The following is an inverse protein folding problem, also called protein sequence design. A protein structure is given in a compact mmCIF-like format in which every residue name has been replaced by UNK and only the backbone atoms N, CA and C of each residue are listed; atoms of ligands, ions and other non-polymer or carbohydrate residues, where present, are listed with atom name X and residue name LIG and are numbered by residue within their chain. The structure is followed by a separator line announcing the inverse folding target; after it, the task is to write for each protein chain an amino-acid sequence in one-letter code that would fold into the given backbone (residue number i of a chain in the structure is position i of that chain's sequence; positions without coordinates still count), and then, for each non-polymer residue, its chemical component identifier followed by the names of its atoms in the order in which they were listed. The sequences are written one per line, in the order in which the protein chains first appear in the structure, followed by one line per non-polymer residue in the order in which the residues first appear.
data_IF_504808325741
#
_entry.id   IF_504808325741
#
_cell.length_a   1.000
_cell.length_b   1.000
_cell.length_c   1.000
_cell.angle_alpha   90.00
_cell.angle_beta   90.00
_cell.angle_gamma   90.00
#
_symmetry.space_group_name_H-M   'P 1'
#
loop_
_entity.id
_entity.type
_entity.pdbx_description
1 polymer ?
#
# COMPACT_ATOMS: atom_id res chain seq x y z
N UNK A 1 7.96 12.03 9.91
CA UNK A 1 6.62 11.53 9.02
C UNK A 1 5.94 9.97 9.08
N UNK A 2 7.08 8.96 8.86
CA UNK A 2 6.75 7.98 8.52
C UNK A 2 5.81 7.07 10.15
N UNK A 3 6.53 8.07 11.30
CA UNK A 3 5.57 7.35 12.35
C UNK A 3 4.18 7.90 12.42
N UNK A 4 3.86 9.45 12.01
CA UNK A 4 2.58 10.41 11.97
C UNK A 4 1.74 9.32 11.01
N UNK A 5 2.09 8.64 9.59
CA UNK A 5 1.19 8.51 8.96
C UNK A 5 1.28 7.22 9.15
N UNK A 6 1.92 6.49 9.72
CA UNK A 6 2.00 5.17 10.09
C UNK A 6 0.75 5.08 11.06
N UNK A 7 0.68 5.95 12.21
CA UNK A 7 -0.41 6.23 13.32
C UNK A 7 -1.78 6.92 12.76
N UNK A 8 -1.74 7.69 11.90
CA UNK A 8 -3.02 7.59 11.32
C UNK A 8 -3.51 6.43 10.42
N UNK A 9 -2.63 5.63 9.89
CA UNK A 9 -3.18 4.38 8.80
C UNK A 9 -3.62 3.25 10.47
N UNK A 10 -3.41 3.13 11.20
CA UNK A 10 -3.15 2.21 12.07
C UNK A 10 -4.71 2.41 12.71
N UNK A 11 -5.18 3.73 13.22
CA UNK A 11 -6.00 4.07 13.33
C UNK A 11 -7.43 3.98 12.49
N UNK A 12 -7.22 4.51 11.16
CA UNK A 12 -7.79 3.84 9.91
C UNK A 12 -8.19 2.14 9.69
N UNK A 13 -7.54 1.40 9.93
CA UNK A 13 -6.92 0.14 10.26
C UNK A 13 -7.71 -0.35 11.05
N UNK A 14 -7.49 -0.12 12.27
CA UNK A 14 -8.40 -0.38 13.55
C UNK A 14 -9.80 -0.16 13.55
N UNK A 15 -10.62 0.93 12.74
CA UNK A 15 -11.83 1.33 13.22
C UNK A 15 -12.40 0.33 11.70
N UNK A 16 -11.85 0.02 10.41
CA UNK A 16 -12.50 -0.84 9.45
C UNK A 16 -11.87 -2.12 9.95
N UNK A 17 -11.19 -2.51 10.35
CA UNK A 17 -11.31 -4.00 10.77
C UNK A 17 -12.39 -4.78 11.53
N UNK A 18 -13.39 -3.80 12.22
CA UNK A 18 -14.64 -3.74 12.62
C UNK A 18 -15.40 -3.77 11.84
N UNK A 19 -15.58 -3.58 10.31
CA UNK A 19 -16.46 -3.77 10.05
C UNK A 19 -16.41 -5.26 9.07
N UNK A 20 -17.60 -6.16 9.10
CA UNK A 20 -17.37 -7.07 8.58
C UNK A 20 -17.26 -7.02 6.66
N UNK A 21 -16.63 -8.34 6.52
CA UNK A 21 -15.91 -8.47 4.88
C UNK A 21 -16.91 -9.10 4.51
N UNK A 22 -17.99 -8.35 3.75
CA UNK A 22 -18.52 -9.19 2.62
C UNK A 22 -17.49 -9.90 1.37
N UNK A 23 -18.06 -11.23 0.69
CA UNK A 23 -17.48 -11.71 -0.49
C UNK A 23 -17.47 -10.44 -1.97
N UNK A 24 -18.43 -10.14 -2.10
CA UNK A 24 -18.53 -9.22 -3.14
C UNK A 24 -17.47 -7.81 -2.95
N UNK A 25 -16.80 -7.86 -2.00
CA UNK A 25 -15.77 -6.65 -1.42
C UNK A 25 -14.71 -6.64 -1.77
N UNK A 26 -14.51 -8.03 -1.78
CA UNK A 26 -13.02 -8.38 -2.26
C UNK A 26 -12.28 -8.06 -3.59
N UNK A 27 -11.00 -7.33 -3.51
CA UNK A 27 -10.53 -6.71 -4.58
C UNK A 27 -8.93 -7.21 -4.32
N UNK A 28 -8.23 -6.84 -5.75
CA UNK A 28 -6.92 -7.48 -5.30
C UNK A 28 -6.10 -6.99 -4.45
N UNK A 29 -6.65 -5.95 -4.05
CA UNK A 29 -5.66 -5.44 -2.88
C UNK A 29 -5.70 -6.17 -1.74
N UNK A 30 -6.87 -6.91 -1.28
CA UNK A 30 -7.37 -8.40 -0.35
C UNK A 30 -6.06 -9.08 -0.24
N UNK A 31 -5.32 -9.45 1.09
CA UNK A 31 -4.89 -10.49 1.03
C UNK A 31 -5.32 -11.81 1.60
N UNK A 32 -4.97 -12.87 1.66
CA UNK A 32 -6.01 -13.59 2.93
C UNK A 32 -5.35 -13.29 4.05
N UNK A 33 -4.22 -13.27 4.50
CA UNK A 33 -3.86 -12.92 5.94
C UNK A 33 -3.04 -11.65 5.90
N UNK A 34 -3.27 -10.99 7.27
CA UNK A 34 -2.69 -9.41 7.30
C UNK A 34 -0.94 -10.29 7.08
N UNK A 35 -0.15 -9.30 6.67
CA UNK A 35 1.28 -9.74 6.57
C UNK A 35 1.73 -9.48 8.40
N UNK A 36 3.04 -10.14 8.15
CA UNK A 36 3.89 -10.29 9.66
C UNK A 36 4.49 -9.39 9.57
N UNK A 37 4.53 -7.82 8.73
CA UNK A 37 5.26 -6.53 9.10
C UNK A 37 4.24 -5.28 9.65
N UNK A 38 4.85 -4.88 10.59
CA UNK A 38 3.86 -3.22 10.90
C UNK A 38 4.03 -2.61 9.69
N UNK A 39 2.82 -1.55 9.52
CA UNK A 39 2.67 -0.88 8.56
C UNK A 39 3.92 0.67 8.60
N UNK A 40 4.13 0.57 9.95
CA UNK A 40 5.60 1.77 9.96
C UNK A 40 6.46 1.57 9.53
N UNK A 41 7.26 -0.16 9.58
CA UNK A 41 7.97 -0.68 9.48
C UNK A 41 8.30 -1.04 8.12
N UNK A 42 6.98 -1.52 7.34
CA UNK A 42 7.29 -1.49 5.69
C UNK A 42 7.03 -0.52 4.86
N UNK A 43 6.84 1.08 5.77
CA UNK A 43 6.89 2.16 4.98
C UNK A 43 8.23 2.44 4.99
N UNK A 44 8.97 2.10 5.83
CA UNK A 44 10.64 2.35 5.67
C UNK A 44 11.03 1.70 5.11
N UNK A 45 10.70 -0.04 4.95
CA UNK A 45 11.27 -1.19 3.81
C UNK A 45 11.00 -0.22 2.20
N UNK A 46 9.79 0.31 2.11
CA UNK A 46 9.62 1.06 0.82
C UNK A 46 10.37 1.98 0.64
N UNK A 47 10.35 3.13 1.34
CA UNK A 47 11.27 4.19 1.25
C UNK A 47 13.00 3.80 1.29
N UNK A 48 13.41 2.39 1.43
CA UNK A 48 15.06 1.90 1.34
C UNK A 48 14.73 1.58 -0.03
N UNK A 49 14.12 1.21 -0.88
CA UNK A 49 13.85 1.32 -2.26
C UNK A 49 13.42 2.30 -2.96
N UNK A 50 12.80 2.88 -2.63
CA UNK A 50 12.52 4.17 -3.41
C UNK A 50 12.70 5.35 -2.58
N UNK A 51 12.56 6.54 -3.39
CA UNK A 51 13.07 7.95 -2.80
C UNK A 51 11.58 8.44 -2.58
N UNK A 52 11.09 7.93 -1.35
CA UNK A 52 10.19 8.32 -0.43
C UNK A 52 10.16 9.75 0.05
N UNK A 53 10.18 11.09 -0.26
CA UNK A 53 10.05 12.00 0.24
C UNK A 53 8.50 12.59 1.00
N UNK A 54 8.34 14.09 1.33
CA UNK A 54 7.36 14.41 1.61
C UNK A 54 6.72 14.33 1.11
N UNK A 55 6.02 15.21 -0.97
CA UNK A 55 5.36 14.79 -1.26
C UNK A 55 4.93 13.44 -1.78
N UNK A 56 5.85 12.48 -1.87
CA UNK A 56 5.36 11.42 -2.09
C UNK A 56 4.31 10.48 -0.96
N UNK A 57 4.49 11.19 0.13
CA UNK A 57 3.95 10.36 1.58
C UNK A 57 2.34 11.30 1.54
N UNK A 58 2.49 12.39 1.15
CA UNK A 58 1.29 12.86 0.74
C UNK A 58 0.51 12.58 -0.59
N UNK A 59 0.59 12.17 -1.71
CA UNK A 59 0.25 11.50 -2.77
C UNK A 59 -0.25 10.22 -2.02
N UNK A 60 0.13 9.40 -1.15
CA UNK A 60 -0.12 8.08 -0.94
C UNK A 60 -0.88 8.59 -0.12
N UNK A 61 -1.62 9.20 1.02
CA UNK A 61 -2.72 9.96 1.63
C UNK A 61 -3.85 10.15 0.76
N UNK A 62 -3.56 11.37 -0.28
CA UNK A 62 -4.48 11.07 -1.53
C UNK A 62 -5.11 10.35 -2.25
N UNK A 63 -4.52 9.38 -2.72
CA UNK A 63 -4.73 8.16 -3.15
C UNK A 63 -6.01 7.46 -2.31
N UNK A 64 -5.35 7.01 -0.95
CA UNK A 64 -6.46 6.62 -0.35
C UNK A 64 -7.66 7.15 -0.15
N UNK A 65 -7.72 8.24 0.08
CA UNK A 65 -8.90 9.29 0.19
C UNK A 65 -9.74 8.97 -1.41
N UNK A 66 -9.13 9.04 -2.42
CA UNK A 66 -9.70 8.84 -4.02
C UNK A 66 -10.12 7.53 -4.07
N UNK A 67 -9.56 6.87 -4.03
CA UNK A 67 -10.01 5.48 -3.95
C UNK A 67 -11.05 4.57 -3.22
N UNK A 68 -11.36 5.29 -1.67
CA UNK A 68 -12.25 4.94 -0.79
C UNK A 68 -13.56 5.54 -1.78
N UNK A 69 -13.22 6.67 -2.00
CA UNK A 69 -14.51 7.86 -2.37
C UNK A 69 -15.27 7.00 -3.50
N UNK A 70 -14.03 6.33 -4.35
CA UNK A 70 -14.79 5.92 -6.04
C UNK A 70 -14.79 4.47 -5.68
N UNK A 71 -14.30 3.92 -4.78
CA UNK A 71 -14.93 2.46 -4.72
C UNK A 71 -15.33 2.15 -3.64
N UNK A 72 -17.00 1.73 -4.06
CA UNK A 72 -17.96 1.52 -2.67
C UNK A 72 -17.52 0.22 -2.16
N UNK A 73 -17.60 -0.20 -0.97
CA UNK A 73 -17.19 -1.05 0.09
C UNK A 73 -15.58 -1.53 -0.30
N UNK A 74 -14.87 -0.53 -0.64
CA UNK A 74 -13.70 -0.78 -0.39
C UNK A 74 -13.18 -0.16 0.99
N UNK A 75 -12.49 -0.51 1.62
CA UNK A 75 -11.47 0.19 3.19
C UNK A 75 -10.16 -0.33 3.05
N UNK A 76 -9.65 0.81 3.44
CA UNK A 76 -8.03 0.42 4.19
C UNK A 76 -8.13 -0.52 5.57
N UNK A 77 -8.02 -1.75 5.48
CA UNK A 77 -7.80 -2.69 6.59
C UNK A 77 -6.60 -3.28 6.54
N UNK A 78 -6.06 -4.07 7.55
CA UNK A 78 -5.08 -5.06 7.14
C UNK A 78 -5.13 -6.04 6.77
N UNK A 79 -5.62 -6.34 5.85
CA UNK A 79 -5.76 -7.33 4.23
C UNK A 79 -5.20 -6.34 3.49
N UNK A 80 -5.61 -5.15 3.32
CA UNK A 80 -5.97 -4.14 1.72
C UNK A 80 -4.22 -3.26 1.96
N UNK A 81 -3.92 -2.87 3.42
CA UNK A 81 -3.30 -1.76 3.00
C UNK A 81 -1.92 -2.09 2.90
N UNK A 82 -1.03 -3.25 2.95
CA UNK A 82 0.43 -3.58 2.55
C UNK A 82 0.14 -2.95 1.30
N UNK A 83 -0.79 -4.11 0.55
CA UNK A 83 -0.81 -4.00 -0.66
C UNK A 83 -1.00 -2.70 -1.80
N UNK A 84 -1.76 -1.81 -0.96
CA UNK A 84 -2.31 -0.69 -1.44
C UNK A 84 -1.02 0.70 -1.57
N UNK A 85 -0.34 0.56 -0.21
CA UNK A 85 0.70 1.00 -0.11
C UNK A 85 1.89 1.08 -1.20
N UNK A 86 2.40 -0.13 -1.40
CA UNK A 86 3.23 -0.52 -2.62
C UNK A 86 2.54 -0.18 -3.56
N UNK A 87 1.19 -0.17 -4.56
CA UNK A 87 0.68 0.65 -5.37
C UNK A 87 1.46 1.35 -5.40
N UNK A 88 0.79 2.21 -4.39
CA UNK A 88 0.92 3.81 -4.05
C UNK A 88 1.89 4.68 -4.35
N UNK A 89 3.10 3.86 -3.68
CA UNK A 89 4.28 4.27 -3.43
C UNK A 89 4.91 4.61 -4.90
N UNK A 90 4.44 3.11 -6.56
CA UNK A 90 5.00 3.05 -7.31
C UNK A 90 4.62 3.98 -8.06
N UNK A 91 3.27 4.62 -8.14
CA UNK A 91 2.29 5.31 -8.36
C UNK A 91 2.76 6.72 -8.33
N UNK A 92 2.71 7.28 -6.75
CA UNK A 92 3.84 8.21 -6.73
C UNK A 92 5.15 8.94 -7.39
N UNK A 93 6.23 7.80 -7.40
CA UNK A 93 7.75 7.47 -7.23
C UNK A 93 7.34 8.44 -9.69
N UNK A 94 6.36 7.34 -9.68
CA UNK A 94 6.51 7.75 -11.31
C UNK A 94 5.77 9.23 -11.56
N UNK A 95 4.65 9.86 -10.82
CA UNK A 95 3.54 11.11 -10.78
C UNK A 95 4.87 12.09 -10.62
N UNK A 96 6.34 12.17 -9.67
CA UNK A 96 7.28 13.04 -8.88
C UNK A 96 8.11 12.68 -9.44
N UNK A 97 8.72 11.92 -9.74
CA UNK A 97 10.07 11.56 -9.86
C UNK A 97 10.20 11.28 -11.87
N UNK A 98 10.66 12.31 -12.23
CA UNK A 98 11.17 12.05 -13.71
C UNK A 98 12.50 11.26 -13.88
N UNK A 99 13.36 10.83 -12.77
CA UNK A 99 14.27 9.98 -13.22
C UNK A 99 14.02 8.66 -12.14
N UNK A 100 12.81 8.47 -12.60
CA UNK A 100 12.59 6.66 -11.73
C UNK A 100 12.74 6.21 -12.82
N UNK A 101 13.86 5.31 -12.62
CA UNK A 101 14.31 4.12 -13.80
C UNK A 101 13.82 2.73 -12.88
N UNK A 102 12.44 2.73 -13.42
CA UNK A 102 11.75 2.07 -13.93
C UNK A 102 11.40 0.54 -13.72
N UNK A 103 12.05 -0.70 -14.34
CA UNK A 103 11.36 -1.50 -13.90
C UNK A 103 11.91 -2.80 -13.10
N UNK A 104 13.62 -2.28 -12.24
CA UNK A 104 14.02 -3.06 -11.10
C UNK A 104 13.53 -2.69 -10.12
N UNK A 105 13.13 -1.47 -10.05
CA UNK A 105 12.57 -1.54 -8.34
C UNK A 105 11.44 -1.99 -8.28
N UNK A 106 10.55 -2.02 -9.19
CA UNK A 106 8.93 -2.68 -9.25
C UNK A 106 9.26 -3.94 -8.97
N UNK A 107 10.05 -4.89 -9.76
CA UNK A 107 10.65 -5.86 -8.97
C UNK A 107 10.91 -6.42 -8.04
N UNK A 108 11.70 -5.24 -7.27
CA UNK A 108 12.27 -5.82 -5.94
C UNK A 108 11.10 -5.29 -5.28
N UNK A 109 10.34 -4.54 -5.18
CA UNK A 109 8.96 -4.39 -4.61
C UNK A 109 7.58 -5.74 -4.88
N UNK A 110 8.07 -6.05 -5.76
CA UNK A 110 7.24 -7.41 -6.11
C UNK A 110 7.80 -8.37 -5.34
N UNK A 111 9.06 -8.82 -5.31
CA UNK A 111 9.94 -9.62 -4.59
C UNK A 111 9.56 -9.47 -2.95
N UNK A 112 9.38 -8.46 -2.66
CA UNK A 112 9.49 -8.49 -1.10
C UNK A 112 7.96 -8.69 -0.87
N UNK A 113 6.96 -8.12 -1.84
CA UNK A 113 5.77 -8.20 -1.35
C UNK A 113 5.33 -10.29 -1.76
N UNK A 114 6.02 -10.38 -2.28
CA UNK A 114 5.76 -11.89 -2.71
C UNK A 114 6.27 -12.92 -1.42
N UNK A 115 7.38 -12.43 -0.93
CA UNK A 115 7.81 -12.92 0.30
C UNK A 115 6.91 -12.29 1.58
N UNK A 116 6.00 -11.66 1.36
CA UNK A 116 4.79 -11.01 2.92
C UNK A 116 3.65 -11.86 2.23
N UNK A 117 3.31 -12.13 1.50
CA UNK A 117 2.35 -12.62 0.82
C UNK A 117 2.62 -14.06 0.16
N UNK A 118 1.89 -15.01 0.43
CA UNK A 118 1.87 -16.35 -0.01
C UNK A 118 1.47 -16.54 -1.27
N UNK A 119 0.98 -15.72 -2.01
CA UNK A 119 0.42 -16.06 -3.49
C UNK A 119 1.06 -15.02 -4.31
N UNK A 120 1.14 -15.47 -5.93
CA UNK A 120 1.70 -15.12 -7.32
C UNK A 120 0.73 -13.64 -7.13
N UNK A 121 0.95 -12.25 -7.27
CA UNK A 121 0.24 -11.28 -7.72
C UNK A 121 1.13 -11.10 -9.31
N UNK A 122 0.02 -11.24 -10.00
CA UNK A 122 0.26 -10.24 -11.55
C UNK A 122 0.18 -8.68 -11.38
N UNK A 123 1.19 -7.86 -11.10
CA UNK A 123 1.12 -6.56 -11.66
C UNK A 123 1.62 -6.81 -13.12
N UNK A 124 0.84 -6.29 -13.82
CA UNK A 124 1.67 -5.56 -15.32
C UNK A 124 1.50 -4.24 -14.96
N UNK A 125 3.14 -3.85 -14.97
CA UNK A 125 3.53 -2.91 -14.87
C UNK A 125 3.25 -2.26 -16.17
#
# INVERSE_FOLDING_TARGET
LFALVSGMLLQIIYHNDTIPLHPADLTRFHSRAPPGISVEAYLRRLAKYTTLDKPCMLIILIYIDRVCERMDGFTICSLTVHRFLCASVVCASKALCDSFSTNSMCYFIKADISALCTRRWYFSC
#
